data_IF_236383384506
#
_entry.id   IF_236383384506
#
_cell.length_a   1.000
_cell.length_b   1.000
_cell.length_c   1.000
_cell.angle_alpha   90.00
_cell.angle_beta   90.00
_cell.angle_gamma   90.00
#
_symmetry.space_group_name_H-M   'P 1'
#
loop_
_entity.id
_entity.type
_entity.pdbx_description
1 polymer ?
#
# COMPACT_ATOMS: atom_id res chain seq x y z
N UNK A 1 -6.80 -58.91 41.77
CA UNK A 1 -7.62 -57.55 41.58
C UNK A 1 -7.08 -56.86 40.68
N UNK A 2 -7.07 -56.29 38.95
CA UNK A 2 -5.86 -55.72 38.62
C UNK A 2 -6.67 -54.68 38.21
N UNK A 3 -6.11 -53.61 39.36
CA UNK A 3 -6.69 -51.68 38.84
C UNK A 3 -6.12 -51.45 37.71
N UNK A 4 -6.87 -51.70 36.18
CA UNK A 4 -6.08 -50.33 34.93
C UNK A 4 -6.70 -49.14 35.59
N UNK A 5 -5.68 -48.28 35.69
CA UNK A 5 -5.33 -46.80 35.85
C UNK A 5 -5.88 -46.35 34.32
N UNK A 6 -6.59 -46.12 33.63
CA UNK A 6 -7.16 -45.34 32.42
C UNK A 6 -6.66 -43.48 32.80
N UNK A 7 -5.02 -43.55 32.18
CA UNK A 7 -5.07 -41.85 31.73
C UNK A 7 -5.53 -41.34 30.69
N UNK A 8 -6.47 -40.76 30.79
CA UNK A 8 -6.63 -39.45 30.16
C UNK A 8 -6.07 -38.34 29.72
N UNK A 9 -5.62 -38.62 28.33
CA UNK A 9 -4.36 -37.60 27.79
C UNK A 9 -5.80 -36.16 27.50
N UNK A 10 -5.50 -35.30 28.18
CA UNK A 10 -5.95 -33.85 27.57
C UNK A 10 -5.67 -33.40 26.75
N UNK A 11 -5.54 -33.40 25.34
CA UNK A 11 -5.31 -32.68 24.32
C UNK A 11 -5.51 -31.16 24.74
N UNK A 12 -4.30 -30.11 25.53
CA UNK A 12 -4.77 -29.19 25.37
C UNK A 12 -4.49 -28.16 24.04
N UNK A 13 -5.67 -28.17 23.02
CA UNK A 13 -5.20 -27.28 21.97
C UNK A 13 -4.99 -25.98 21.98
N UNK A 14 -4.16 -25.54 21.77
CA UNK A 14 -3.86 -23.90 21.60
C UNK A 14 -4.49 -23.61 20.80
N UNK A 15 -5.83 -22.68 21.33
CA UNK A 15 -6.16 -21.96 20.32
C UNK A 15 -5.33 -20.61 19.90
N UNK A 16 -4.97 -21.02 18.36
CA UNK A 16 -4.54 -20.26 17.59
C UNK A 16 -4.93 -19.00 17.40
N UNK A 17 -4.88 -18.29 17.83
CA UNK A 17 -5.46 -16.94 17.63
C UNK A 17 -5.27 -16.20 16.40
N UNK A 18 -5.64 -17.19 15.12
CA UNK A 18 -5.64 -16.17 13.50
C UNK A 18 -5.80 -14.82 13.65
N UNK A 19 -4.68 -13.70 13.49
CA UNK A 19 -4.40 -12.93 13.17
C UNK A 19 -5.13 -13.21 11.70
N UNK A 20 -6.18 -12.41 11.00
CA UNK A 20 -6.82 -12.32 9.87
C UNK A 20 -5.53 -11.67 8.93
N UNK A 21 -4.72 -13.00 8.08
CA UNK A 21 -4.01 -12.44 7.41
C UNK A 21 -4.88 -12.07 5.87
N UNK A 22 -4.64 -10.67 5.56
CA UNK A 22 -4.98 -10.24 4.21
C UNK A 22 -3.96 -10.33 3.10
N UNK A 23 -4.11 -11.66 2.53
CA UNK A 23 -2.83 -11.82 1.68
C UNK A 23 -3.68 -11.80 0.33
N UNK A 24 -4.02 -10.52 -0.18
CA UNK A 24 -4.58 -10.73 -1.56
C UNK A 24 -3.26 -10.94 -2.47
N UNK A 25 -2.62 -11.95 -2.81
CA UNK A 25 -1.82 -11.69 -4.06
C UNK A 25 -2.29 -11.55 -5.57
N UNK A 26 -2.79 -10.71 -5.88
CA UNK A 26 -3.21 -10.29 -6.68
C UNK A 26 -2.88 -9.08 -6.61
N UNK A 27 -1.96 -8.22 -7.68
CA UNK A 27 -1.76 -6.55 -8.03
C UNK A 27 -2.57 -5.90 -7.57
N UNK A 28 -3.84 -6.18 -6.82
CA UNK A 28 -5.19 -5.38 -6.96
C UNK A 28 -5.18 -5.49 -5.37
N UNK A 29 -5.24 -4.37 -4.71
CA UNK A 29 -6.21 -4.91 -3.23
C UNK A 29 -7.44 -3.23 -2.91
N UNK A 30 -8.39 -3.72 -2.61
CA UNK A 30 -9.78 -2.79 -2.44
C UNK A 30 -9.81 -2.97 -1.13
N UNK A 31 -9.82 -1.83 0.02
CA UNK A 31 -10.12 -1.80 1.56
C UNK A 31 -11.13 -0.67 1.51
N UNK A 32 -12.32 -1.13 2.40
CA UNK A 32 -13.34 0.06 2.44
C UNK A 32 -12.65 0.60 3.72
N UNK A 33 -12.68 1.99 4.09
CA UNK A 33 -12.47 2.93 4.88
C UNK A 33 -12.92 3.99 5.35
N UNK A 34 -13.21 4.67 6.14
CA UNK A 34 -13.75 5.61 6.99
C UNK A 34 -12.98 7.10 7.05
N UNK A 35 -13.30 8.24 6.43
CA UNK A 35 -12.78 9.21 6.45
C UNK A 35 -13.51 9.96 6.83
N UNK A 36 -13.85 10.51 8.58
CA UNK A 36 -14.75 11.65 9.24
C UNK A 36 -15.68 10.66 9.15
N UNK A 37 -17.30 11.59 9.17
CA UNK A 37 -18.25 10.70 8.29
C UNK A 37 -18.38 9.64 6.80
N UNK A 38 -17.79 9.55 6.14
CA UNK A 38 -17.83 9.35 4.84
C UNK A 38 -17.62 8.09 5.02
N UNK A 39 -18.03 6.95 4.07
CA UNK A 39 -17.55 5.51 3.99
C UNK A 39 -16.98 5.65 2.22
N UNK A 40 -15.83 5.72 2.39
CA UNK A 40 -15.21 5.62 1.37
C UNK A 40 -14.35 4.01 0.47
N UNK A 41 -13.77 4.20 -0.60
CA UNK A 41 -12.79 2.59 -0.72
C UNK A 41 -11.75 3.20 -1.07
N UNK A 42 -10.33 2.06 -0.48
CA UNK A 42 -9.21 3.04 -0.82
C UNK A 42 -8.96 1.50 -1.70
N UNK A 43 -8.06 1.68 -3.03
CA UNK A 43 -8.08 0.85 -4.07
C UNK A 43 -6.29 1.09 -4.56
N UNK A 44 -5.36 -0.09 -4.06
CA UNK A 44 -4.11 0.01 -4.11
C UNK A 44 -3.87 -0.59 -5.67
N UNK A 45 -3.28 -0.72 -6.66
CA UNK A 45 -2.89 -1.74 -7.50
C UNK A 45 -1.25 -1.65 -8.27
N UNK A 46 -0.87 -2.50 -8.50
CA UNK A 46 0.71 -2.69 -8.37
C UNK A 46 0.87 -4.01 -10.21
N UNK A 47 1.40 -3.30 -11.07
CA UNK A 47 1.65 -4.16 -12.53
C UNK A 47 2.68 -3.67 -12.51
N UNK A 48 3.00 -5.07 -13.31
CA UNK A 48 2.77 -6.26 -13.54
C UNK A 48 2.80 -6.82 -11.80
N UNK A 49 1.74 -7.45 -11.40
CA UNK A 49 1.41 -7.84 -9.87
C UNK A 49 2.44 -8.68 -9.66
N UNK A 50 3.44 -9.54 -10.11
CA UNK A 50 4.49 -10.22 -9.62
C UNK A 50 5.65 -9.44 -9.96
N UNK A 51 6.68 -9.47 -8.24
CA UNK A 51 7.55 -8.66 -8.20
C UNK A 51 8.59 -9.97 -8.45
N UNK A 52 9.43 -10.01 -9.72
CA UNK A 52 10.42 -10.80 -9.99
C UNK A 52 11.83 -9.66 -10.02
N UNK A 53 12.90 -10.47 -10.37
CA UNK A 53 14.46 -10.25 -10.52
C UNK A 53 14.53 -9.96 -12.35
N UNK A 54 13.35 -10.23 -12.87
CA UNK A 54 13.34 -10.08 -14.61
C UNK A 54 12.85 -8.29 -14.78
N UNK A 55 11.82 -8.24 -14.23
CA UNK A 55 11.48 -6.96 -14.04
C UNK A 55 11.31 -5.79 -13.37
N UNK A 56 12.04 -4.96 -13.73
CA UNK A 56 12.73 -3.76 -12.72
C UNK A 56 11.75 -2.31 -12.97
N UNK A 57 10.32 -2.81 -14.06
CA UNK A 57 9.75 -1.64 -14.30
C UNK A 57 8.46 -2.24 -13.49
N UNK A 58 7.42 -1.47 -12.20
CA UNK A 58 6.38 -1.51 -12.23
C UNK A 58 5.66 -0.29 -12.22
N UNK A 59 4.21 -0.36 -12.50
CA UNK A 59 3.55 0.57 -12.68
C UNK A 59 2.23 0.65 -10.92
N UNK A 60 2.22 1.63 -10.31
CA UNK A 60 1.47 1.67 -9.01
C UNK A 60 0.75 2.86 -9.17
N UNK A 61 -0.74 1.79 -8.71
CA UNK A 61 -2.42 3.48 -8.97
C UNK A 61 -2.65 3.07 -7.57
N UNK A 62 -3.29 4.22 -6.74
CA UNK A 62 -3.89 4.31 -5.67
C UNK A 62 -4.93 5.66 -5.91
N UNK A 63 -5.90 4.77 -5.89
CA UNK A 63 -7.53 5.54 -5.68
C UNK A 63 -8.19 5.53 -4.55
N UNK A 64 -8.57 6.52 -4.15
CA UNK A 64 -10.12 7.01 -2.81
C UNK A 64 -11.38 6.96 -3.70
N UNK A 65 -12.24 6.16 -3.61
CA UNK A 65 -13.69 6.37 -4.23
C UNK A 65 -14.74 6.28 -3.18
N UNK A 66 -15.99 7.52 -3.28
CA UNK A 66 -16.58 7.29 -2.25
C UNK A 66 -17.27 5.99 -2.54
N UNK A 67 -17.86 5.32 -1.27
CA UNK A 67 -18.60 4.11 -1.12
C UNK A 67 -19.52 3.56 -1.51
N UNK A 68 -20.39 4.99 -1.36
CA UNK A 68 -21.88 4.72 -2.24
C UNK A 68 -21.89 5.12 -3.56
N UNK A 69 -21.23 6.37 -4.42
CA UNK A 69 -21.54 6.30 -5.58
C UNK A 69 -20.25 6.25 -6.26
N UNK A 70 -19.05 5.92 -5.79
CA UNK A 70 -18.63 5.57 -6.37
C UNK A 70 -17.98 5.97 -7.26
N UNK A 71 -17.81 7.17 -6.81
CA UNK A 71 -16.87 8.45 -7.79
C UNK A 71 -15.85 8.93 -6.74
N UNK A 72 -14.81 8.80 -7.79
CA UNK A 72 -13.06 9.48 -7.05
C UNK A 72 -13.50 10.60 -6.38
N UNK A 73 -12.58 10.68 -5.38
CA UNK A 73 -12.03 11.75 -3.88
C UNK A 73 -10.85 12.33 -4.41
N UNK A 74 -10.91 13.48 -5.06
CA UNK A 74 -9.76 14.44 -5.57
C UNK A 74 -9.19 15.31 -4.54
N UNK A 75 -8.15 15.31 -4.82
CA UNK A 75 -6.99 16.66 -3.85
C UNK A 75 -7.06 15.47 -2.59
N UNK A 76 -6.15 14.65 -2.64
CA UNK A 76 -6.02 13.46 -1.93
C UNK A 76 -4.30 13.13 -1.60
N UNK A 77 -3.93 13.66 -0.13
CA UNK A 77 -3.01 13.33 0.36
C UNK A 77 -2.45 12.05 0.64
N UNK A 78 -1.47 10.84 0.91
CA UNK A 78 -1.13 9.96 0.97
C UNK A 78 -0.41 9.64 1.79
N UNK A 79 0.13 9.21 3.15
CA UNK A 79 1.44 8.74 3.80
C UNK A 79 1.32 7.30 3.21
N UNK A 80 2.09 6.82 2.82
CA UNK A 80 2.60 5.62 1.77
C UNK A 80 3.86 5.35 2.19
N UNK A 81 3.94 4.18 3.28
CA UNK A 81 4.96 3.49 3.53
C UNK A 81 4.50 1.89 3.12
N UNK A 82 5.66 1.80 2.86
CA UNK A 82 6.35 0.36 2.17
C UNK A 82 7.37 -0.63 3.37
N UNK A 83 7.09 -1.71 3.38
CA UNK A 83 7.85 -2.92 4.16
C UNK A 83 8.11 -3.76 3.36
N UNK A 84 8.80 -4.36 4.06
CA UNK A 84 8.98 -5.95 3.32
C UNK A 84 9.83 -6.64 4.62
N UNK A 85 9.72 -7.80 5.06
CA UNK A 85 10.25 -8.56 6.25
C UNK A 85 10.06 -7.45 7.59
N UNK A 86 9.05 -6.77 7.56
CA UNK A 86 8.75 -5.87 8.58
C UNK A 86 10.08 -4.88 8.66
N UNK A 87 10.64 -4.62 7.54
CA UNK A 87 11.79 -3.28 7.02
C UNK A 87 11.48 -2.68 6.40
N UNK A 88 11.18 -0.90 6.65
CA UNK A 88 10.72 0.18 6.18
C UNK A 88 11.59 -0.06 4.41
N UNK A 89 11.58 0.38 3.65
CA UNK A 89 11.89 0.75 2.09
C UNK A 89 11.76 2.13 1.86
N UNK A 90 10.72 2.51 2.01
CA UNK A 90 10.21 3.97 2.01
C UNK A 90 9.05 4.29 2.87
N UNK A 91 8.99 5.80 3.35
CA UNK A 91 7.59 6.44 3.61
C UNK A 91 7.85 7.55 3.08
N UNK A 92 6.93 8.00 1.81
CA UNK A 92 6.63 9.37 1.61
C UNK A 92 4.96 9.73 1.71
N UNK A 93 5.16 11.07 1.40
CA UNK A 93 4.37 11.64 1.47
C UNK A 93 3.73 11.76 0.13
N UNK A 94 2.56 11.98 -0.69
CA UNK A 94 2.17 12.01 -2.16
C UNK A 94 1.42 12.74 -1.91
N UNK A 95 1.08 13.78 -3.28
CA UNK A 95 -0.77 14.32 -3.61
C UNK A 95 -1.02 14.13 -4.91
N UNK A 96 -2.35 13.85 -5.38
CA UNK A 96 -2.96 14.02 -5.97
C UNK A 96 -4.12 15.14 -6.35
N UNK A 97 -3.99 15.34 -7.59
CA UNK A 97 -5.28 16.74 -7.15
C UNK A 97 -6.73 15.93 -7.62
N UNK A 98 -6.32 14.91 -8.98
CA UNK A 98 -7.55 14.52 -9.41
C UNK A 98 -7.80 12.75 -8.55
N UNK A 99 -7.50 12.65 -7.49
CA UNK A 99 -7.82 11.20 -6.95
C UNK A 99 -7.15 9.83 -7.79
N UNK A 100 -5.94 10.03 -8.48
CA UNK A 100 -5.54 9.01 -8.88
C UNK A 100 -4.16 9.02 -9.06
N UNK A 101 -3.82 8.99 -7.58
CA UNK A 101 -2.16 8.75 -7.38
C UNK A 101 -1.86 7.38 -8.59
N UNK A 102 -0.90 7.67 -9.65
CA UNK A 102 -0.27 7.02 -10.50
C UNK A 102 1.26 7.12 -10.12
N UNK A 103 1.96 6.23 -9.67
CA UNK A 103 3.70 6.25 -9.62
C UNK A 103 4.50 5.06 -10.75
N UNK A 104 5.35 5.37 -11.33
CA UNK A 104 6.14 4.75 -11.96
C UNK A 104 7.36 4.31 -11.11
N UNK A 105 7.62 3.01 -10.86
CA UNK A 105 8.66 2.03 -10.30
C UNK A 105 9.55 1.66 -11.17
N UNK A 106 10.75 2.16 -10.83
CA UNK A 106 12.24 1.98 -11.68
C UNK A 106 13.12 1.05 -10.59
N UNK A 107 13.10 -0.23 -10.33
CA UNK A 107 13.94 -1.12 -9.49
C UNK A 107 15.59 -0.73 -9.99
N UNK A 108 16.19 -0.50 -9.11
CA UNK A 108 17.76 -0.72 -8.96
C UNK A 108 18.53 -1.02 -8.21
N UNK A 109 19.69 -1.13 -8.20
CA UNK A 109 20.64 -1.27 -7.13
C UNK A 109 21.03 -0.07 -6.31
N UNK A 110 20.67 0.94 -6.32
CA UNK A 110 20.48 1.92 -5.49
C UNK A 110 19.83 1.90 -3.95
N UNK A 111 20.59 1.97 -3.06
CA UNK A 111 19.97 1.92 -1.52
C UNK A 111 19.21 3.36 -1.31
N UNK A 112 19.33 4.36 -2.33
CA UNK A 112 18.66 5.80 -1.90
C UNK A 112 17.78 5.54 -3.04
N UNK A 113 15.89 6.39 -2.62
CA UNK A 113 15.22 6.30 -3.31
C UNK A 113 15.19 7.73 -3.91
N UNK A 114 15.04 7.62 -5.39
CA UNK A 114 14.84 9.35 -5.89
C UNK A 114 13.47 9.26 -6.36
N UNK A 115 12.96 10.68 -6.31
CA UNK A 115 11.68 10.38 -6.47
C UNK A 115 11.69 11.90 -7.60
N UNK A 116 11.28 11.23 -9.16
CA UNK A 116 10.89 12.15 -9.98
C UNK A 116 9.56 12.67 -10.09
N UNK A 117 9.32 14.11 -9.35
CA UNK A 117 8.28 14.83 -9.64
C UNK A 117 8.28 16.17 -8.87
N UNK A 118 7.27 16.84 -8.45
CA UNK A 118 7.68 17.96 -7.98
C UNK A 118 6.65 17.84 -6.79
N UNK A 119 6.91 18.52 -5.41
CA UNK A 119 6.72 18.86 -4.01
C UNK A 119 5.44 19.42 -3.88
N UNK A 120 3.62 19.25 -4.02
CA UNK A 120 2.91 20.01 -4.09
C UNK A 120 2.76 20.94 -2.74
N UNK A 121 2.35 22.10 -3.11
CA UNK A 121 1.62 22.60 -2.22
C UNK A 121 1.29 22.60 -0.12
N UNK A 122 0.43 21.59 -0.65
CA UNK A 122 -0.37 20.46 0.24
C UNK A 122 1.01 19.65 1.13
N UNK A 123 1.34 20.02 2.09
CA UNK A 123 2.14 19.36 3.53
C UNK A 123 3.66 19.26 2.26
N UNK A 124 3.89 19.54 1.47
CA UNK A 124 5.37 19.17 0.69
C UNK A 124 5.00 17.67 -0.11
N UNK A 125 3.61 16.83 -0.32
CA UNK A 125 3.82 15.74 -0.59
C UNK A 125 4.25 15.61 -2.43
N UNK A 126 4.96 14.68 -2.85
CA UNK A 126 5.09 14.36 -4.33
C UNK A 126 4.07 14.27 -4.90
N UNK A 127 3.86 14.79 -5.84
CA UNK A 127 3.09 14.58 -7.31
C UNK A 127 3.93 14.60 -8.58
N UNK A 128 2.43 14.46 -9.81
CA UNK A 128 3.29 14.25 -10.77
C UNK A 128 3.73 15.86 -11.26
N UNK A 129 5.03 16.14 -12.39
CA UNK A 129 5.28 17.38 -12.68
C UNK A 129 4.08 17.34 -13.38
N UNK A 130 3.93 17.15 -14.32
CA UNK A 130 2.53 17.07 -15.96
C UNK A 130 1.94 16.33 -16.18
N UNK A 131 1.15 15.92 -16.62
CA UNK A 131 0.56 14.73 -17.78
C UNK A 131 1.49 14.56 -18.85
N UNK A 132 2.54 15.27 -18.90
CA UNK A 132 3.82 13.90 -19.70
C UNK A 132 5.01 13.92 -18.92
N UNK A 133 4.99 13.47 -17.92
CA UNK A 133 5.91 13.78 -16.81
C UNK A 133 5.02 13.21 -15.31
N UNK A 134 4.96 11.74 -15.05
CA UNK A 134 4.15 10.98 -14.23
C UNK A 134 5.04 11.22 -13.06
N UNK A 135 5.01 10.79 -11.94
CA UNK A 135 5.27 10.68 -10.67
C UNK A 135 6.40 9.31 -10.64
N UNK A 136 7.43 9.56 -10.43
CA UNK A 136 8.52 8.50 -10.57
C UNK A 136 9.13 8.14 -9.62
N UNK A 137 9.64 6.76 -8.81
CA UNK A 137 10.19 6.40 -7.62
C UNK A 137 11.54 5.43 -8.46
N UNK A 138 12.42 5.65 -8.14
CA UNK A 138 13.73 5.11 -8.55
C UNK A 138 14.80 4.69 -7.61
N UNK A 139 15.20 3.31 -7.61
CA UNK A 139 15.74 3.14 -6.20
C UNK A 139 15.59 1.64 -5.92
N UNK A 140 16.20 0.98 -4.74
CA UNK A 140 16.28 -0.62 -4.35
C UNK A 140 14.41 -0.58 -3.55
N UNK A 141 13.47 -0.80 -4.69
CA UNK A 141 12.31 -0.63 -4.53
C UNK A 141 11.87 -2.60 -4.21
N UNK A 142 11.21 -3.05 -5.63
CA UNK A 142 11.11 -3.89 -5.43
C UNK A 142 11.77 -5.34 -5.92
N UNK A 143 13.38 -5.20 -5.29
CA UNK A 143 14.66 -5.41 -5.33
C UNK A 143 14.33 -7.47 -5.65
N UNK A 144 13.62 -7.70 -4.98
CA UNK A 144 13.56 -9.34 -4.59
C UNK A 144 12.17 -9.74 -4.38
N UNK A 145 11.97 -10.72 -4.92
CA UNK A 145 10.60 -11.55 -4.61
C UNK A 145 9.77 -11.67 -3.35
N UNK A 146 8.89 -12.10 -3.03
CA UNK A 146 8.37 -12.27 -1.79
C UNK A 146 7.30 -10.92 -1.48
N UNK A 147 6.74 -10.88 -0.36
CA UNK A 147 5.46 -10.42 -0.10
C UNK A 147 5.78 -8.70 0.26
N UNK A 148 5.15 -8.16 -0.07
CA UNK A 148 5.40 -6.36 0.31
C UNK A 148 4.32 -5.93 1.52
N UNK A 149 3.93 -5.36 1.84
CA UNK A 149 3.36 -4.60 2.98
C UNK A 149 3.02 -3.06 2.50
N UNK A 150 2.06 -2.47 2.20
CA UNK A 150 1.67 -1.39 2.44
C UNK A 150 0.70 -0.83 2.91
N UNK A 151 1.42 0.11 4.24
CA UNK A 151 0.86 0.81 4.70
C UNK A 151 0.40 2.29 4.59
N UNK A 152 -1.09 2.71 3.78
CA UNK A 152 -1.39 3.40 3.61
C UNK A 152 -2.12 4.63 4.75
N UNK A 153 -1.88 5.80 5.13
CA UNK A 153 -2.74 6.93 5.84
C UNK A 153 -3.40 7.66 4.63
N UNK A 154 -4.70 8.29 4.98
CA UNK A 154 -5.05 9.44 4.25
C UNK A 154 -5.44 10.65 4.97
N UNK A 155 -4.51 11.45 4.65
CA UNK A 155 -4.10 12.97 5.17
C UNK A 155 -4.92 13.97 4.97
N UNK A 156 -5.03 14.04 3.58
CA UNK A 156 -6.14 15.16 3.70
C UNK A 156 -7.16 14.61 2.41
N UNK A 157 -7.91 15.29 2.09
CA UNK A 157 -9.04 14.76 0.79
C UNK A 157 -9.87 15.95 0.31
N UNK A 158 -10.72 16.37 -0.77
CA UNK A 158 -12.07 17.80 -1.13
C UNK A 158 -10.83 19.13 -1.17
N UNK A 159 -9.51 19.14 -0.19
CA UNK A 159 -8.96 20.29 -0.79
C UNK A 159 -7.75 20.31 -1.05
N UNK A 160 -6.68 21.12 -1.43
CA UNK A 160 -5.63 21.74 -1.37
C UNK A 160 -5.46 22.71 -0.17
N UNK A 161 -6.12 23.25 0.52
CA UNK A 161 -5.93 24.57 0.99
C UNK A 161 -6.12 23.71 2.45
N UNK A 162 -5.20 24.39 3.57
CA UNK A 162 -5.19 23.75 5.08
C UNK A 162 -6.31 24.33 5.89
#
# INVERSE_FOLDING_TARGET
>A
MKAILAITFVMIFPLLLANPVFGHGFGAETVPVTIGNRNATLTLSVTPPTIDSKNNEHEMVVNLSDANSGSVIEHVTYLIELTKNDKRIFRYMFHDEIGNLYMKIKTTNSSTIQIHGKQGAVLGGWMKQDDFNPLALEGKIFADGGLYKFHIEIVTVDSDTK
#
